data_IF_449617227154
#
_entry.id   IF_449617227154
#
_cell.length_a   1.000
_cell.length_b   1.000
_cell.length_c   1.000
_cell.angle_alpha   90.00
_cell.angle_beta   90.00
_cell.angle_gamma   90.00
#
_symmetry.space_group_name_H-M   'P 1'
#
loop_
_entity.id
_entity.type
_entity.pdbx_description
1 polymer ?
#
# COMPACT_ATOMS: atom_id res chain seq x y z
N UNK A 1 3.14 7.14 -42.58
CA UNK A 1 1.96 6.30 -41.84
C UNK A 1 1.33 7.03 -40.46
N UNK A 2 0.75 7.54 -40.48
CA UNK A 2 0.03 8.64 -39.31
C UNK A 2 -0.25 7.26 -38.16
N UNK A 3 0.69 7.11 -36.86
CA UNK A 3 -0.07 6.53 -35.99
C UNK A 3 -1.21 7.20 -35.67
N UNK A 4 -2.47 6.75 -34.91
CA UNK A 4 -3.44 7.38 -34.36
C UNK A 4 -2.78 7.57 -32.80
N UNK A 5 -3.08 8.77 -32.45
CA UNK A 5 -3.05 9.27 -31.38
C UNK A 5 -3.43 8.10 -30.01
N UNK A 6 -2.93 7.26 -29.06
CA UNK A 6 -3.36 6.65 -28.59
C UNK A 6 -4.82 7.31 -27.62
N UNK A 7 -5.60 5.68 -26.88
CA UNK A 7 -6.73 6.13 -26.29
C UNK A 7 -6.10 6.58 -24.99
N UNK A 8 -7.31 7.68 -24.80
CA UNK A 8 -6.90 8.76 -23.24
C UNK A 8 -7.06 7.13 -22.11
N UNK A 9 -7.90 6.60 -22.51
CA UNK A 9 -7.69 5.61 -21.38
C UNK A 9 -6.66 4.24 -21.16
N UNK A 10 -5.90 4.67 -22.18
CA UNK A 10 -4.97 3.28 -22.02
C UNK A 10 -3.47 4.23 -21.61
N UNK A 11 -3.56 5.48 -22.08
CA UNK A 11 -2.24 6.39 -22.04
C UNK A 11 -2.60 6.93 -19.90
N UNK A 12 -3.89 6.64 -19.33
CA UNK A 12 -4.01 6.87 -18.20
C UNK A 12 -3.70 5.68 -17.38
N UNK A 13 -4.08 4.48 -18.11
CA UNK A 13 -3.59 3.20 -17.08
C UNK A 13 -1.77 2.88 -16.79
N UNK A 14 -1.42 3.67 -17.88
CA UNK A 14 -0.14 3.36 -18.64
C UNK A 14 0.64 4.39 -17.24
N UNK A 15 0.07 5.76 -16.65
CA UNK A 15 0.73 6.77 -16.04
C UNK A 15 0.17 5.70 -14.64
N UNK A 16 -0.66 5.40 -14.31
CA UNK A 16 -1.03 5.02 -13.28
C UNK A 16 0.24 3.89 -13.08
N UNK A 17 0.27 3.19 -13.90
CA UNK A 17 1.15 1.49 -13.77
C UNK A 17 2.71 2.31 -13.35
N UNK A 18 3.50 3.52 -13.75
CA UNK A 18 4.80 4.21 -13.90
C UNK A 18 4.74 4.34 -12.47
N UNK A 19 3.94 5.32 -12.14
CA UNK A 19 3.50 5.48 -10.64
C UNK A 19 3.57 4.46 -9.72
N UNK A 20 2.96 3.51 -9.78
CA UNK A 20 2.41 2.35 -8.75
C UNK A 20 4.11 1.77 -8.57
N UNK A 21 4.96 1.39 -9.94
CA UNK A 21 6.01 0.77 -10.12
C UNK A 21 6.83 1.99 -9.33
N UNK A 22 6.87 3.15 -9.68
CA UNK A 22 7.97 4.17 -8.46
C UNK A 22 8.11 3.82 -7.44
N UNK A 23 6.74 3.81 -6.85
CA UNK A 23 6.40 3.44 -5.42
C UNK A 23 6.86 2.16 -5.18
N UNK A 24 7.15 1.48 -5.71
CA UNK A 24 6.79 0.08 -5.07
C UNK A 24 8.54 -0.51 -5.64
N UNK A 25 9.56 0.17 -6.19
CA UNK A 25 10.95 0.08 -6.45
C UNK A 25 11.11 0.72 -5.64
N UNK A 26 10.90 2.65 -4.61
CA UNK A 26 11.92 3.35 -4.35
C UNK A 26 11.42 2.56 -2.50
N UNK A 27 10.23 1.66 -2.45
CA UNK A 27 9.32 1.40 -0.86
C UNK A 27 8.98 2.40 -0.21
N UNK A 28 8.41 3.18 -1.11
CA UNK A 28 7.43 4.86 -0.75
C UNK A 28 5.85 4.59 -0.28
N UNK A 29 5.84 3.58 0.85
CA UNK A 29 4.93 3.25 1.64
C UNK A 29 5.68 3.05 3.25
N UNK A 30 4.11 3.99 3.73
CA UNK A 30 4.64 3.84 5.23
C UNK A 30 3.03 2.82 6.20
N UNK A 31 3.10 2.35 6.96
CA UNK A 31 2.41 1.75 7.67
C UNK A 31 1.96 2.27 9.18
N UNK A 32 0.92 2.80 9.72
CA UNK A 32 0.69 2.35 10.76
C UNK A 32 -0.37 1.18 11.70
N UNK A 33 0.62 1.18 12.44
CA UNK A 33 -0.30 0.05 13.65
C UNK A 33 -1.53 0.14 14.15
N UNK A 34 -2.00 0.19 14.28
CA UNK A 34 -3.68 0.48 15.26
C UNK A 34 -3.77 -0.89 16.38
N UNK A 35 -3.39 -1.15 17.74
CA UNK A 35 -4.08 -1.69 18.40
C UNK A 35 -5.68 -2.30 18.52
N UNK A 36 -5.41 -3.43 18.53
CA UNK A 36 -6.80 -4.68 18.78
C UNK A 36 -6.95 -4.86 20.23
N UNK A 37 -8.21 -4.49 20.68
CA UNK A 37 -8.21 -4.92 21.94
C UNK A 37 -8.99 -5.16 22.80
N UNK A 38 -8.77 -6.28 23.79
CA UNK A 38 -10.20 -7.04 24.35
C UNK A 38 -10.36 -5.92 25.45
N UNK A 39 -12.55 -6.10 25.11
CA UNK A 39 -12.65 -4.67 25.78
C UNK A 39 -12.91 -5.37 27.44
N UNK A 40 -12.96 -6.96 27.77
CA UNK A 40 -13.17 -7.50 29.18
C UNK A 40 -12.07 -6.85 30.06
N UNK A 41 -11.02 -6.88 29.01
CA UNK A 41 -9.59 -7.06 29.88
C UNK A 41 -8.59 -6.18 29.69
N UNK A 42 -8.99 -5.07 29.47
CA UNK A 42 -8.24 -4.06 28.39
C UNK A 42 -7.27 -4.25 27.79
N UNK A 43 -6.61 -5.40 27.28
CA UNK A 43 -5.48 -5.76 27.21
C UNK A 43 -5.17 -6.11 25.60
N UNK A 44 -4.14 -5.25 24.68
CA UNK A 44 -4.33 -5.69 23.47
C UNK A 44 -3.26 -6.89 23.12
N UNK A 45 -4.46 -7.12 22.15
CA UNK A 45 -4.39 -8.81 21.44
C UNK A 45 -3.52 -8.90 19.89
N UNK A 46 -3.00 -7.74 19.65
CA UNK A 46 -2.59 -7.41 18.49
C UNK A 46 -2.73 -5.79 17.87
N UNK A 47 -2.45 -5.87 16.45
CA UNK A 47 -2.23 -4.74 15.87
C UNK A 47 -2.83 -5.04 14.53
N UNK A 48 -3.45 -4.23 13.87
CA UNK A 48 -3.98 -4.18 12.42
C UNK A 48 -2.76 -3.11 11.54
N UNK A 49 -2.18 -3.40 10.43
CA UNK A 49 -1.11 -2.61 9.77
C UNK A 49 -2.15 -1.95 9.02
N UNK A 50 -1.74 -0.92 8.51
CA UNK A 50 -2.59 -0.12 7.94
C UNK A 50 -1.69 0.97 6.96
N UNK A 51 -1.87 0.56 5.66
CA UNK A 51 -1.02 1.60 5.03
C UNK A 51 -1.42 2.88 4.57
N UNK A 52 -0.39 3.50 4.54
CA UNK A 52 -0.75 4.92 4.11
C UNK A 52 0.56 5.91 2.80
N UNK A 53 -0.45 6.69 2.54
CA UNK A 53 0.33 6.80 0.97
C UNK A 53 0.45 8.56 1.68
N UNK A 54 2.09 8.36 0.87
CA UNK A 54 2.20 10.18 0.87
C UNK A 54 1.51 11.04 0.11
N UNK A 55 0.76 12.27 0.27
CA UNK A 55 0.12 13.15 -0.54
C UNK A 55 1.57 12.86 -2.03
N UNK A 56 2.33 13.24 -2.17
CA UNK A 56 3.28 12.59 -3.35
C UNK A 56 3.63 12.02 -4.19
N UNK A 57 2.52 10.54 -3.79
CA UNK A 57 2.73 9.42 -4.43
C UNK A 57 1.82 9.86 -5.42
N UNK A 58 0.91 10.47 -5.58
CA UNK A 58 -0.19 10.87 -6.71
C UNK A 58 -1.30 9.79 -6.15
N UNK A 59 -1.50 9.13 -4.91
CA UNK A 59 -2.56 8.21 -4.80
C UNK A 59 -3.87 9.15 -3.78
N UNK A 60 -5.03 9.25 -3.40
CA UNK A 60 -5.42 9.98 -2.30
C UNK A 60 -5.38 9.54 -1.58
N UNK A 61 -5.40 8.19 -1.23
CA UNK A 61 -5.35 7.14 -0.60
C UNK A 61 -5.45 6.06 -0.57
N UNK A 62 -5.33 4.71 0.59
CA UNK A 62 -4.70 3.38 0.14
C UNK A 62 -5.89 2.64 -0.68
N UNK A 63 -7.02 2.56 -0.54
CA UNK A 63 -7.81 2.34 -1.59
C UNK A 63 -7.65 2.44 -2.86
N UNK A 64 -7.53 3.98 -3.08
CA UNK A 64 -7.29 4.12 -4.55
C UNK A 64 -5.70 4.02 -5.23
N UNK A 65 -4.89 3.52 -4.08
CA UNK A 65 -3.59 2.67 -4.60
C UNK A 65 -4.04 1.31 -4.93
N UNK A 66 -4.60 1.04 -3.58
CA UNK A 66 -4.99 -0.86 -4.27
C UNK A 66 -5.83 -1.07 -5.45
N UNK A 67 -6.76 -0.35 -5.37
CA UNK A 67 -7.26 -0.16 -7.05
C UNK A 67 -6.36 -0.38 -8.11
N UNK A 68 -5.80 0.50 -8.45
CA UNK A 68 -4.81 0.81 -9.31
C UNK A 68 -4.17 -0.29 -9.46
N UNK A 69 -3.27 -0.90 -8.10
CA UNK A 69 -2.44 -2.05 -8.37
C UNK A 69 -3.08 -3.34 -9.04
N UNK A 70 -4.47 -3.25 -8.52
CA UNK A 70 -5.53 -4.14 -9.08
C UNK A 70 -5.54 -4.20 -10.63
N UNK A 71 -5.97 -2.85 -11.26
CA UNK A 71 -6.39 -3.07 -12.34
C UNK A 71 -4.90 -2.87 -13.07
N UNK A 72 -4.09 -2.57 -13.11
CA UNK A 72 -2.60 -2.71 -13.44
C UNK A 72 -1.80 -4.03 -13.29
N UNK A 73 -2.47 -5.07 -12.70
CA UNK A 73 -1.78 -6.60 -12.33
C UNK A 73 -0.69 -6.68 -11.16
N UNK A 74 -0.58 -5.42 -10.34
CA UNK A 74 0.71 -5.24 -9.55
C UNK A 74 0.37 -5.33 -8.46
N UNK A 75 -1.14 -6.00 -7.72
CA UNK A 75 -1.23 -5.78 -6.73
C UNK A 75 -0.11 -7.11 -5.55
N UNK A 76 -0.28 -7.73 -6.37
CA UNK A 76 0.41 -9.28 -5.76
C UNK A 76 2.27 -8.19 -5.31
N UNK A 77 2.85 -7.46 -6.35
CA UNK A 77 4.30 -7.05 -5.47
C UNK A 77 3.34 -5.98 -4.64
N UNK A 78 2.75 -5.11 -4.90
CA UNK A 78 2.24 -4.09 -3.68
C UNK A 78 2.03 -4.82 -2.32
N UNK A 79 0.93 -5.64 -2.48
CA UNK A 79 1.12 -6.97 -1.14
C UNK A 79 2.67 -7.26 -0.88
N UNK A 80 3.63 -7.76 -1.60
CA UNK A 80 4.63 -8.43 -0.86
C UNK A 80 5.71 -7.30 -0.39
N UNK A 81 5.27 -5.53 -0.94
CA UNK A 81 6.06 -4.91 -0.13
C UNK A 81 5.46 -4.03 0.88
N UNK A 82 4.20 -4.29 0.87
CA UNK A 82 3.40 -4.05 2.07
C UNK A 82 3.39 -4.50 3.51
N UNK A 83 4.00 -6.09 3.49
CA UNK A 83 4.23 -7.27 4.28
C UNK A 83 5.36 -6.90 4.36
N UNK A 84 6.60 -6.66 3.60
CA UNK A 84 8.22 -6.42 4.25
C UNK A 84 7.95 -5.24 5.19
N UNK A 85 7.09 -3.98 4.90
CA UNK A 85 7.59 -3.12 5.26
C UNK A 85 6.53 -2.99 6.67
N UNK A 86 5.46 -3.51 6.81
CA UNK A 86 4.86 -4.33 8.16
C UNK A 86 5.85 -4.71 9.21
N UNK A 87 6.87 -5.55 8.63
CA UNK A 87 7.61 -6.88 9.27
C UNK A 87 8.78 -6.08 9.42
N UNK A 88 9.26 -5.12 9.09
CA UNK A 88 10.45 -4.16 9.25
C UNK A 88 9.69 -2.95 10.62
N UNK A 89 8.68 -2.81 10.30
CA UNK A 89 8.43 -1.51 11.26
C UNK A 89 7.82 -2.36 12.79
N UNK A 90 8.15 -3.59 12.79
CA UNK A 90 7.88 -4.32 14.25
C UNK A 90 8.80 -4.35 15.03
N UNK A 91 9.60 -3.93 15.11
CA UNK A 91 10.79 -3.94 15.82
C UNK A 91 10.50 -4.07 17.35
N UNK A 92 9.98 -3.34 17.35
CA UNK A 92 9.37 -2.70 19.15
C UNK A 92 8.35 -3.58 19.96
N UNK A 93 7.28 -4.53 18.86
CA UNK A 93 6.49 -5.68 19.34
C UNK A 93 6.49 -5.59 20.77
N UNK A 94 5.84 -4.94 22.00
CA UNK A 94 5.43 -5.77 23.09
C UNK A 94 5.07 -7.42 22.95
N UNK A 95 5.96 -7.93 23.88
CA UNK A 95 6.04 -9.39 23.60
C UNK A 95 5.20 -9.87 24.19
N UNK A 96 4.12 -9.50 24.82
CA UNK A 96 2.82 -9.90 25.48
C UNK A 96 1.74 -10.14 24.72
N UNK A 97 1.85 -9.09 23.65
CA UNK A 97 0.62 -9.60 22.69
C UNK A 97 0.89 -10.94 21.86
N UNK A 98 -0.51 -11.94 21.68
CA UNK A 98 -0.52 -13.11 21.70
C UNK A 98 -1.31 -13.59 20.51
#
# INVERSE_FOLDING_TARGET
>A
MSVPAPDPRTVHVEHTRERLRALIDDRALSIHLQPIVDLRHGRVMGYEALTRVAPESGFPDPGALYEAANETGMASELEHLSRQVTLESTVDWPRDVQ
#
